data_IF_880078614715
#
_entry.id   IF_880078614715
#
_cell.length_a   1.000
_cell.length_b   1.000
_cell.length_c   1.000
_cell.angle_alpha   90.00
_cell.angle_beta   90.00
_cell.angle_gamma   90.00
#
_symmetry.space_group_name_H-M   'P 1'
#
loop_
_entity.id
_entity.type
_entity.pdbx_description
1 polymer ?
#
# COMPACT_ATOMS: atom_id res chain seq x y z
N UNK A 1 18.58 -0.69 23.63
CA UNK A 1 17.35 0.45 22.58
C UNK A 1 16.46 -0.57 21.89
N UNK A 2 15.00 -0.17 21.47
CA UNK A 2 13.90 -0.79 21.34
C UNK A 2 13.26 -0.14 20.57
N UNK A 3 14.44 -0.33 19.12
CA UNK A 3 13.60 0.52 18.09
C UNK A 3 12.49 -0.42 17.21
N UNK A 4 11.70 0.47 16.44
CA UNK A 4 10.50 0.02 15.94
C UNK A 4 10.90 0.72 14.91
N UNK A 5 10.21 -0.20 13.50
CA UNK A 5 10.23 1.20 12.30
C UNK A 5 8.98 0.44 11.79
N UNK A 6 8.68 1.91 11.29
CA UNK A 6 6.97 1.94 10.83
C UNK A 6 7.22 2.40 9.99
N UNK A 7 6.41 2.22 8.57
CA UNK A 7 6.27 2.42 7.29
C UNK A 7 5.05 3.69 7.11
N UNK A 8 5.33 4.90 6.31
CA UNK A 8 4.39 5.77 6.15
C UNK A 8 4.49 6.05 4.59
N UNK A 9 3.43 6.12 3.48
CA UNK A 9 3.51 6.32 2.19
C UNK A 9 2.57 7.80 2.60
N UNK A 10 2.58 8.50 1.61
CA UNK A 10 2.67 9.71 1.42
C UNK A 10 1.78 9.28 -0.35
N UNK A 11 0.23 10.01 -0.58
CA UNK A 11 -0.29 9.85 -1.70
C UNK A 11 -1.35 10.79 -2.15
N UNK A 12 -1.07 10.84 -2.95
CA UNK A 12 -2.85 11.94 -3.63
C UNK A 12 -3.92 11.36 -3.94
N UNK A 13 -4.62 11.91 -2.70
CA UNK A 13 -6.31 11.31 -2.81
C UNK A 13 -5.93 9.69 -1.36
N UNK A 14 -5.13 10.72 -0.40
CA UNK A 14 -5.72 9.51 0.55
C UNK A 14 -6.81 8.94 1.43
N UNK A 15 -7.94 9.55 1.25
CA UNK A 15 -9.18 9.30 1.36
C UNK A 15 -9.40 7.64 0.80
N UNK A 16 -9.44 7.95 -0.68
CA UNK A 16 -9.16 6.81 -1.34
C UNK A 16 -8.63 5.62 -0.86
N UNK A 17 -7.61 6.06 -1.28
CA UNK A 17 -6.12 5.35 -1.05
C UNK A 17 -6.52 4.27 0.02
N UNK A 18 -6.78 4.88 1.33
CA UNK A 18 -7.12 4.10 2.61
C UNK A 18 -8.49 3.61 2.42
N UNK A 19 -9.68 3.14 1.11
CA UNK A 19 -10.49 2.67 1.38
C UNK A 19 -9.85 1.78 0.52
N UNK A 20 -9.31 2.15 -0.49
CA UNK A 20 -8.46 0.42 -1.80
C UNK A 20 -8.01 -0.46 -0.77
N UNK A 21 -6.85 0.20 0.30
CA UNK A 21 -6.30 -0.60 0.87
C UNK A 21 -6.73 -1.59 2.17
N UNK A 22 -8.15 -0.96 2.89
CA UNK A 22 -8.88 -1.64 3.30
C UNK A 22 -9.51 -2.63 2.57
N UNK A 23 -9.95 -2.68 1.54
CA UNK A 23 -10.49 -3.76 0.19
C UNK A 23 -9.80 -4.52 0.00
N UNK A 24 -8.36 -4.48 -0.36
CA UNK A 24 -7.75 -5.20 -0.83
C UNK A 24 -7.21 -5.79 0.20
N UNK A 25 -7.05 -5.65 1.38
CA UNK A 25 -6.41 -6.17 2.56
C UNK A 25 -7.08 -6.80 3.89
N UNK A 26 -9.20 -6.57 3.69
CA UNK A 26 -9.15 -6.66 4.94
C UNK A 26 -8.97 -5.69 6.14
N UNK A 27 -8.18 -4.59 6.07
CA UNK A 27 -6.93 -3.62 6.97
C UNK A 27 -8.80 -2.70 7.68
N UNK A 28 -8.21 -2.63 8.82
CA UNK A 28 -8.57 -1.15 9.41
C UNK A 28 -8.20 -0.32 9.86
N UNK A 29 -8.90 0.48 9.85
CA UNK A 29 -8.20 2.12 10.40
C UNK A 29 -8.41 1.83 11.93
N UNK A 30 -7.22 2.29 12.32
CA UNK A 30 -7.30 2.01 14.06
C UNK A 30 -6.92 3.55 14.68
N UNK A 31 -5.91 4.61 13.48
CA UNK A 31 -6.30 5.54 14.12
C UNK A 31 -6.36 6.75 12.61
N UNK A 32 -6.87 7.63 12.82
CA UNK A 32 -6.75 8.78 12.10
C UNK A 32 -6.72 10.05 12.58
N UNK A 33 -6.31 10.94 11.72
CA UNK A 33 -6.32 12.63 11.95
C UNK A 33 -6.52 12.99 10.53
N UNK A 34 -7.85 14.00 10.38
CA UNK A 34 -7.93 14.52 9.05
C UNK A 34 -7.23 15.54 9.20
N UNK A 35 -7.65 16.49 8.34
CA UNK A 35 -7.63 17.88 7.85
C UNK A 35 -8.63 18.68 8.21
N UNK A 36 -8.70 19.69 8.49
CA UNK A 36 -9.58 20.80 8.76
C UNK A 36 -10.80 20.96 8.19
N UNK A 37 -10.51 20.46 7.09
CA UNK A 37 -11.81 20.51 5.97
C UNK A 37 -12.33 18.86 5.74
N UNK A 38 -11.49 18.01 5.98
CA UNK A 38 -12.23 16.89 6.24
C UNK A 38 -12.19 15.93 4.51
N UNK A 39 -10.88 16.39 4.28
CA UNK A 39 -10.84 15.88 2.43
C UNK A 39 -9.88 14.83 2.80
N UNK A 40 -9.00 15.17 3.43
CA UNK A 40 -7.32 14.40 3.69
C UNK A 40 -7.39 14.11 4.98
N UNK A 41 -6.15 12.82 5.29
CA UNK A 41 -5.57 12.29 6.17
C UNK A 41 -4.48 12.95 6.11
N UNK A 42 -4.17 13.35 7.37
CA UNK A 42 -2.62 14.17 7.69
C UNK A 42 -2.28 13.21 8.06
N UNK A 43 -2.58 11.94 8.87
CA UNK A 43 -2.33 10.50 9.63
C UNK A 43 -3.18 9.38 9.68
N UNK A 44 -2.83 8.48 9.05
CA UNK A 44 -3.89 7.38 9.07
C UNK A 44 -3.20 5.96 8.95
N UNK A 45 -3.70 5.26 10.38
CA UNK A 45 -3.09 4.20 10.44
C UNK A 45 -4.23 2.80 10.49
N UNK A 46 -3.19 1.81 9.83
CA UNK A 46 -4.34 0.85 9.05
C UNK A 46 -3.33 -0.89 9.62
N UNK A 47 -4.28 -1.37 10.13
CA UNK A 47 -4.32 -2.94 10.77
C UNK A 47 -4.40 -3.88 9.94
N UNK A 48 -4.20 -5.09 10.04
CA UNK A 48 -5.03 -6.51 9.88
C UNK A 48 -4.74 -7.39 11.22
N UNK A 49 -5.71 -8.24 11.46
CA UNK A 49 -5.52 -9.20 13.05
C UNK A 49 -5.01 -8.38 13.87
N UNK A 50 -5.12 -6.68 14.40
CA UNK A 50 -4.44 -5.95 15.20
C UNK A 50 -3.12 -5.54 14.74
N UNK A 51 -2.58 -5.99 13.71
CA UNK A 51 -1.11 -5.83 13.46
C UNK A 51 -0.70 -4.35 12.78
N UNK A 52 -0.49 -3.33 12.96
CA UNK A 52 -0.13 -1.97 12.07
C UNK A 52 0.66 -2.64 10.92
N UNK A 53 0.14 -2.38 9.58
CA UNK A 53 0.58 -2.49 8.35
C UNK A 53 1.25 -1.35 7.43
N UNK A 54 0.70 -0.18 7.83
CA UNK A 54 1.28 0.67 7.56
C UNK A 54 0.74 2.15 7.84
N UNK A 55 1.14 3.17 7.56
CA UNK A 55 0.41 4.78 7.77
C UNK A 55 -0.22 5.22 6.11
N UNK A 56 -0.79 5.95 5.96
CA UNK A 56 -1.04 6.83 4.90
C UNK A 56 -1.47 8.26 5.11
N UNK A 57 -0.85 8.81 4.80
CA UNK A 57 -0.80 10.74 4.82
C UNK A 57 -1.08 11.15 3.37
N UNK A 58 -1.54 12.11 3.15
CA UNK A 58 -1.60 13.20 2.05
C UNK A 58 -0.36 13.40 1.74
N UNK A 59 0.23 13.55 0.69
CA UNK A 59 1.00 14.25 0.40
C UNK A 59 0.87 15.84 -0.18
N UNK A 60 2.07 15.86 -0.17
CA UNK A 60 1.83 18.14 0.48
C UNK A 60 2.49 18.50 -0.75
N UNK A 61 2.39 19.56 -1.06
CA UNK A 61 3.15 20.38 -2.06
C UNK A 61 4.92 20.57 -1.53
N UNK A 62 5.14 20.02 0.15
CA UNK A 62 6.53 20.25 0.40
C UNK A 62 7.23 18.93 0.13
N UNK A 63 6.71 18.12 -0.48
CA UNK A 63 7.08 16.87 -1.25
C UNK A 63 7.68 17.43 -2.92
N UNK A 64 8.39 17.04 -2.76
CA UNK A 64 8.97 17.67 -4.49
C UNK A 64 8.74 16.48 -5.13
N UNK A 65 7.57 15.73 -5.57
CA UNK A 65 7.19 14.66 -6.48
C UNK A 65 7.65 14.55 -7.62
N UNK A 66 8.63 15.71 -8.35
CA UNK A 66 9.49 15.42 -9.42
C UNK A 66 10.58 15.13 -8.76
N UNK A 67 11.13 15.05 -7.37
CA UNK A 67 12.07 14.32 -7.56
C UNK A 67 11.80 12.86 -7.10
N UNK A 68 10.88 12.01 -6.73
CA UNK A 68 10.30 10.94 -7.05
C UNK A 68 10.30 10.40 -8.81
N UNK A 69 9.46 11.27 -9.13
CA UNK A 69 9.40 11.03 -11.19
C UNK A 69 10.82 10.84 -11.80
N UNK A 70 12.22 11.37 -10.94
CA UNK A 70 13.19 11.41 -11.33
C UNK A 70 14.39 10.07 -10.89
N UNK A 71 13.62 8.84 -10.12
CA UNK A 71 13.93 8.19 -9.77
C UNK A 71 13.31 6.65 -10.37
N UNK A 72 14.30 6.21 -11.32
CA UNK A 72 13.92 5.51 -12.60
C UNK A 72 13.72 3.84 -12.37
N UNK A 73 14.25 3.54 -10.78
CA UNK A 73 14.09 2.04 -10.12
C UNK A 73 13.03 2.55 -9.03
N UNK A 74 12.47 1.25 -8.75
CA UNK A 74 11.59 1.44 -7.74
C UNK A 74 12.34 0.54 -6.79
N UNK A 75 13.27 0.94 -5.76
CA UNK A 75 13.86 0.26 -4.72
C UNK A 75 13.06 -0.16 -4.01
N UNK A 76 11.81 -0.09 -3.09
CA UNK A 76 11.39 -0.62 -2.02
C UNK A 76 10.24 -1.10 -2.57
N UNK A 77 9.81 -2.05 -2.08
CA UNK A 77 8.16 -2.40 -1.98
C UNK A 77 7.72 -2.67 -0.76
N UNK A 78 6.01 -2.91 -0.82
CA UNK A 78 5.31 -3.39 0.46
C UNK A 78 5.37 -4.47 0.15
N UNK A 79 5.83 -5.75 1.31
CA UNK A 79 5.37 -7.25 0.97
C UNK A 79 4.07 -7.51 1.55
N UNK A 80 3.27 -7.52 1.03
CA UNK A 80 2.06 -8.15 1.41
C UNK A 80 1.69 -9.52 1.65
N UNK A 81 2.38 -10.36 2.29
CA UNK A 81 2.46 -12.06 2.67
C UNK A 81 1.76 -12.20 3.26
N UNK A 82 1.48 -13.83 3.41
CA UNK A 82 0.86 -14.82 4.08
C UNK A 82 -0.66 -14.40 4.47
N UNK A 83 -1.29 -13.68 2.45
CA UNK A 83 -2.46 -13.75 2.81
C UNK A 83 -3.47 -15.15 2.96
N UNK A 84 -3.45 -15.73 2.91
CA UNK A 84 -3.59 -17.20 3.54
C UNK A 84 -4.36 -18.07 2.01
N UNK A 85 -4.47 -17.40 1.26
CA UNK A 85 -5.26 -18.40 -0.42
C UNK A 85 -5.29 -17.65 -1.43
N UNK A 86 -5.16 -18.20 -2.28
CA UNK A 86 -5.26 -17.91 -4.08
C UNK A 86 -6.49 -16.90 -4.00
N UNK A 87 -7.33 -17.17 -3.53
CA UNK A 87 -8.51 -15.69 -3.76
C UNK A 87 -8.42 -14.68 -3.15
N UNK A 88 -7.62 -14.39 -1.76
CA UNK A 88 -6.94 -13.33 -1.50
C UNK A 88 -6.20 -12.32 -1.87
N UNK A 89 -5.16 -13.31 -2.50
CA UNK A 89 -3.83 -12.69 -3.49
C UNK A 89 -4.90 -12.05 -4.76
N UNK A 90 -5.60 -12.96 -5.64
CA UNK A 90 -6.41 -12.77 -6.85
C UNK A 90 -7.15 -11.32 -6.41
N UNK A 91 -7.98 -11.11 -4.93
CA UNK A 91 -8.76 -9.59 -4.65
C UNK A 91 -7.92 -9.03 -4.79
N UNK A 92 -6.54 -9.06 -4.05
CA UNK A 92 -5.63 -7.78 -3.97
C UNK A 92 -4.89 -7.43 -5.14
N UNK A 93 -4.34 -7.84 -5.66
CA UNK A 93 -4.05 -8.07 -6.98
C UNK A 93 -5.10 -7.19 -8.10
N UNK A 94 -6.77 -7.70 -8.03
CA UNK A 94 -7.36 -7.12 -8.91
C UNK A 94 -7.48 -6.07 -8.63
N UNK A 95 -7.94 -5.36 -7.35
CA UNK A 95 -7.93 -4.06 -6.64
C UNK A 95 -7.00 -2.99 -6.86
N UNK A 96 -5.30 -3.72 -6.49
CA UNK A 96 -4.51 -2.94 -6.47
C UNK A 96 -3.79 -2.55 -7.46
N UNK A 97 -4.19 -3.33 -8.67
CA UNK A 97 -3.96 -2.90 -10.37
C UNK A 97 -4.59 -2.24 -11.12
N UNK A 98 -6.06 -1.70 -10.67
CA UNK A 98 -6.80 -1.19 -11.06
C UNK A 98 -6.48 0.01 -11.34
N UNK A 99 -5.99 1.05 -12.36
CA UNK A 99 -5.63 2.24 -12.92
C UNK A 99 -4.36 1.98 -12.39
N UNK A 100 -3.31 1.28 -11.95
CA UNK A 100 -2.15 1.23 -11.66
C UNK A 100 -0.99 0.71 -12.79
N UNK A 101 0.31 -0.25 -12.59
CA UNK A 101 1.24 -0.92 -13.30
C UNK A 101 1.35 -2.35 -12.99
N UNK A 102 0.81 -3.62 -13.61
CA UNK A 102 0.98 -4.72 -13.12
C UNK A 102 2.51 -4.71 -13.91
N UNK A 103 3.73 -4.97 -12.42
CA UNK A 103 5.35 -5.00 -12.80
C UNK A 103 5.39 -6.74 -13.29
N UNK A 104 4.56 -7.40 -12.49
CA UNK A 104 4.77 -9.11 -12.82
C UNK A 104 3.35 -9.72 -12.17
N UNK A 105 2.82 -10.52 -13.29
CA UNK A 105 1.62 -11.06 -13.37
C UNK A 105 1.65 -12.05 -12.02
N UNK A 106 0.68 -12.81 -11.90
CA UNK A 106 0.38 -14.04 -10.77
C UNK A 106 1.72 -14.88 -11.34
N UNK A 107 2.33 -15.17 -10.24
CA UNK A 107 3.40 -16.34 -10.62
C UNK A 107 3.75 -16.93 -9.98
N UNK A 108 4.90 -18.13 -9.77
CA UNK A 108 5.02 -18.81 -9.18
C UNK A 108 6.89 -17.97 -8.72
N UNK A 109 7.32 -18.34 -7.42
CA UNK A 109 8.67 -17.96 -7.63
C UNK A 109 9.58 -18.73 -6.16
N UNK A 110 10.68 -19.24 -6.33
CA UNK A 110 11.47 -20.42 -5.37
C UNK A 110 10.97 -20.24 -4.36
N UNK A 111 10.58 -18.96 -3.41
CA UNK A 111 10.25 -18.66 -2.29
C UNK A 111 8.68 -18.42 -1.74
N UNK A 112 7.69 -18.45 -2.95
CA UNK A 112 6.10 -18.26 -2.71
C UNK A 112 5.47 -18.92 -3.69
N UNK A 113 5.02 -19.70 -3.94
CA UNK A 113 3.90 -20.25 -4.89
C UNK A 113 3.10 -19.33 -5.72
N UNK A 114 2.46 -18.51 -5.64
CA UNK A 114 1.41 -17.72 -5.64
C UNK A 114 1.96 -15.60 -5.36
N UNK A 115 2.45 -15.64 -6.20
CA UNK A 115 2.74 -14.24 -5.73
C UNK A 115 2.96 -12.66 -7.50
N UNK A 116 2.66 -11.80 -6.87
CA UNK A 116 2.32 -10.99 -7.93
C UNK A 116 2.92 -9.74 -7.67
N UNK A 117 3.23 -8.86 -8.55
CA UNK A 117 3.86 -6.96 -8.00
C UNK A 117 2.86 -6.12 -8.86
N UNK A 118 3.12 -5.70 -8.06
CA UNK A 118 1.98 -4.00 -8.97
C UNK A 118 2.69 -2.92 -8.03
N UNK A 119 2.21 -1.85 -8.87
CA UNK A 119 2.23 -0.17 -8.06
C UNK A 119 1.01 0.39 -8.79
N UNK A 120 0.81 0.29 -7.59
CA UNK A 120 -0.90 1.16 -7.20
C UNK A 120 -1.12 2.17 -8.14
N UNK A 121 -2.33 2.96 -8.35
CA UNK A 121 -2.75 4.07 -9.10
C UNK A 121 -1.89 5.18 -8.29
N UNK A 122 -1.65 5.36 -6.89
CA UNK A 122 -1.07 6.13 -5.99
C UNK A 122 0.19 5.83 -6.28
N UNK A 123 0.71 5.01 -6.62
CA UNK A 123 2.74 4.93 -6.88
C UNK A 123 3.11 4.05 -5.83
N UNK A 124 2.23 2.71 -4.91
CA UNK A 124 3.01 2.57 -4.29
C UNK A 124 3.27 1.25 -4.98
N UNK A 125 4.36 0.76 -4.50
CA UNK A 125 4.39 -0.56 -4.82
C UNK A 125 4.47 -1.56 -4.45
N UNK A 126 4.27 -3.02 -4.42
CA UNK A 126 3.06 -4.40 -3.78
C UNK A 126 3.86 -5.13 -4.59
N UNK A 127 4.47 -5.71 -3.54
CA UNK A 127 4.73 -7.45 -3.79
C UNK A 127 3.52 -8.56 -2.87
N UNK A 128 2.59 -8.66 -3.45
CA UNK A 128 1.28 -10.06 -2.65
C UNK A 128 1.58 -11.25 -2.71
N UNK A 129 1.76 -12.38 -1.91
CA UNK A 129 1.86 -13.47 -1.67
C UNK A 129 0.93 -13.99 -0.98
N UNK A 130 0.63 -15.43 -1.59
CA UNK A 130 0.18 -16.37 -0.59
C UNK A 130 0.58 -16.58 0.95
#
# INVERSE_FOLDING_TARGET
MNMKCYTQVYVMGSIEAVETYCKAFGAKVTFAIKNDDQTAYEHCELSVNGEGILAVAEASESYDVSMIHRMKLQTMTFNAFELGSTDAVDNAFDILSEGGVVIDEIHELPWSEYCATVIDKYGVCWWIAI
#
